data_IF_815597617057
#
_entry.id   IF_815597617057
#
_cell.length_a   1.000
_cell.length_b   1.000
_cell.length_c   1.000
_cell.angle_alpha   90.00
_cell.angle_beta   90.00
_cell.angle_gamma   90.00
#
_symmetry.space_group_name_H-M   'P 1'
#
loop_
_entity.id
_entity.type
_entity.pdbx_description
1 polymer ?
#
# COMPACT_ATOMS: atom_id res chain seq x y z
N UNK A 1 -10.56 -7.23 -23.09
CA UNK A 1 -11.85 -7.44 -22.03
C UNK A 1 -12.28 -6.00 -21.62
N UNK A 2 -13.88 -6.29 -20.82
CA UNK A 2 -14.01 -5.26 -19.86
C UNK A 2 -12.57 -4.54 -18.62
N UNK A 3 -12.11 -3.51 -18.93
CA UNK A 3 -11.60 -2.50 -18.07
C UNK A 3 -12.36 -2.41 -16.73
N UNK A 4 -12.24 -2.43 -15.19
CA UNK A 4 -12.57 -2.48 -13.87
C UNK A 4 -11.68 -1.80 -13.19
N UNK A 5 -12.07 -0.59 -12.69
CA UNK A 5 -11.16 -0.09 -11.40
C UNK A 5 -11.67 -1.24 -10.42
N UNK A 6 -9.98 -1.13 -9.69
CA UNK A 6 -9.66 -2.62 -8.97
C UNK A 6 -9.12 -1.82 -8.05
N UNK A 7 -9.17 -0.60 -7.08
CA UNK A 7 -8.08 -0.33 -6.10
C UNK A 7 -8.14 -0.97 -5.23
N UNK A 8 -6.98 -1.65 -4.39
CA UNK A 8 -7.12 -1.76 -2.92
C UNK A 8 -6.13 -1.11 -2.35
N UNK A 9 -6.18 -1.57 -0.75
CA UNK A 9 -4.94 -0.73 -0.18
C UNK A 9 -4.31 -2.26 0.44
N UNK A 10 -3.41 -2.01 0.91
CA UNK A 10 -2.40 -2.71 1.95
C UNK A 10 -1.89 -2.09 3.45
N UNK A 11 -2.12 -2.23 3.99
CA UNK A 11 -1.76 -2.54 5.82
C UNK A 11 -0.95 -3.29 6.48
N UNK A 12 -0.27 -2.41 7.53
CA UNK A 12 0.95 -3.21 7.72
C UNK A 12 1.12 -2.67 8.72
N UNK A 13 1.05 -3.56 9.97
CA UNK A 13 1.79 -3.34 11.40
C UNK A 13 3.07 -4.01 11.43
N UNK A 14 4.10 -3.34 11.83
CA UNK A 14 5.08 -3.85 11.86
C UNK A 14 6.01 -4.06 13.64
N UNK A 15 6.70 -5.02 13.62
CA UNK A 15 7.28 -5.45 14.89
C UNK A 15 7.94 -4.70 15.47
N UNK A 16 8.96 -3.88 15.00
CA UNK A 16 9.53 -3.01 15.61
C UNK A 16 9.74 -1.42 14.47
N UNK A 17 9.41 -0.21 15.25
CA UNK A 17 9.42 0.81 13.86
C UNK A 17 10.80 1.53 15.32
N UNK A 18 11.44 1.94 15.23
CA UNK A 18 12.29 2.83 15.63
C UNK A 18 12.30 4.72 15.14
N UNK A 19 12.29 4.49 14.18
CA UNK A 19 12.32 5.93 13.27
C UNK A 19 11.81 5.58 11.78
N UNK A 20 10.18 6.16 11.26
CA UNK A 20 9.88 6.14 10.01
C UNK A 20 10.42 6.71 8.94
N UNK A 21 11.06 7.13 9.21
CA UNK A 21 12.57 7.15 7.72
C UNK A 21 13.30 6.44 7.55
N UNK A 22 14.02 5.45 8.43
CA UNK A 22 14.57 4.29 7.84
C UNK A 22 13.84 3.29 7.59
N UNK A 23 12.16 2.94 8.32
CA UNK A 23 12.02 2.00 7.42
C UNK A 23 10.99 2.46 6.11
N UNK A 24 10.47 3.80 6.20
CA UNK A 24 10.52 4.31 4.86
C UNK A 24 11.23 3.90 3.86
N UNK A 25 12.15 3.83 3.85
CA UNK A 25 13.65 3.71 3.08
C UNK A 25 13.60 2.13 2.72
N UNK A 26 13.54 1.13 3.69
CA UNK A 26 13.31 0.03 3.77
C UNK A 26 11.98 -0.80 2.72
N UNK A 27 10.81 0.33 2.87
CA UNK A 27 9.85 0.05 1.98
C UNK A 27 9.81 0.52 1.06
N UNK A 28 10.44 1.48 0.41
CA UNK A 28 10.91 2.33 -0.73
C UNK A 28 12.13 1.19 -1.62
N UNK A 29 13.03 0.56 -0.76
CA UNK A 29 14.18 -0.71 -1.65
C UNK A 29 12.76 -1.73 -2.04
N UNK A 30 11.81 -2.32 -1.44
CA UNK A 30 11.11 -2.95 -1.35
C UNK A 30 10.55 -2.72 -2.76
N UNK A 31 9.69 -1.83 -2.95
CA UNK A 31 8.46 -1.29 -3.46
C UNK A 31 9.44 -1.52 -5.04
N UNK A 32 10.91 -0.57 -4.97
CA UNK A 32 11.82 -0.10 -6.23
C UNK A 32 11.77 -2.03 -6.93
N UNK A 33 11.82 -3.16 -6.29
CA UNK A 33 11.77 -4.39 -6.69
C UNK A 33 10.50 -5.02 -7.84
N UNK A 34 9.48 -4.00 -7.25
CA UNK A 34 7.98 -4.52 -8.53
C UNK A 34 8.05 -3.80 -9.52
N UNK A 35 8.42 -4.49 -10.50
CA UNK A 35 8.51 -3.89 -11.62
C UNK A 35 7.80 -3.04 -12.13
N UNK A 36 6.60 -3.01 -11.98
CA UNK A 36 5.26 -2.09 -12.49
C UNK A 36 4.96 -1.06 -11.89
N UNK A 37 5.72 -0.72 -10.73
CA UNK A 37 5.64 0.25 -9.77
C UNK A 37 7.08 1.49 -10.46
N UNK A 38 6.28 2.60 -10.77
CA UNK A 38 8.33 3.39 -11.61
C UNK A 38 7.45 4.68 -10.47
N UNK A 39 8.85 5.52 -10.53
CA UNK A 39 8.77 7.03 -10.67
C UNK A 39 8.62 6.73 -8.77
N UNK A 40 8.98 6.13 -8.34
CA UNK A 40 8.55 5.65 -6.67
C UNK A 40 9.90 7.25 -6.04
N UNK A 41 9.34 7.95 -5.48
CA UNK A 41 10.37 8.70 -4.81
C UNK A 41 9.38 8.86 -2.89
N UNK A 42 10.10 9.41 -2.11
CA UNK A 42 9.74 9.04 -0.48
C UNK A 42 10.16 10.76 -0.29
N UNK A 43 9.17 10.88 0.25
CA UNK A 43 9.16 12.68 1.15
C UNK A 43 9.16 12.50 2.57
N UNK A 44 9.38 13.29 3.21
CA UNK A 44 9.23 13.34 4.99
C UNK A 44 8.03 14.74 4.74
N UNK A 45 7.27 14.14 5.75
CA UNK A 45 5.79 14.78 5.98
C UNK A 45 5.96 15.37 7.35
N UNK A 46 5.60 16.76 8.14
CA UNK A 46 5.36 16.82 9.30
C UNK A 46 4.09 18.02 9.34
N UNK A 47 3.26 17.97 10.21
CA UNK A 47 1.79 18.37 10.78
C UNK A 47 1.61 18.44 11.99
N UNK A 48 1.14 19.21 12.54
CA UNK A 48 0.44 19.22 14.04
C UNK A 48 1.41 18.08 15.36
N UNK A 49 2.46 18.46 15.08
CA UNK A 49 3.52 17.34 16.17
C UNK A 49 3.79 16.08 15.29
N UNK A 50 3.04 15.45 14.56
CA UNK A 50 2.82 14.36 13.76
C UNK A 50 3.79 14.49 12.83
N UNK A 51 4.54 13.28 12.54
CA UNK A 51 5.72 12.93 11.62
C UNK A 51 5.12 11.68 10.79
N UNK A 52 5.83 11.19 9.23
CA UNK A 52 5.62 10.33 8.48
C UNK A 52 6.59 10.79 7.31
N UNK A 53 6.61 9.53 6.45
CA UNK A 53 7.53 9.17 5.41
C UNK A 53 6.18 9.03 4.27
N UNK A 54 5.94 9.62 3.30
CA UNK A 54 5.29 9.41 1.96
C UNK A 54 5.93 9.02 0.86
N UNK A 55 5.37 7.77 0.44
CA UNK A 55 6.53 6.94 -0.83
C UNK A 55 5.48 7.25 -2.03
N UNK A 56 5.38 8.29 -2.69
CA UNK A 56 4.85 8.52 -4.09
C UNK A 56 5.16 7.87 -5.70
N UNK A 57 4.56 7.77 -6.42
CA UNK A 57 5.00 7.72 -7.62
C UNK A 57 3.61 6.57 -8.61
N UNK A 58 4.10 5.98 -9.73
CA UNK A 58 3.07 5.63 -10.66
C UNK A 58 3.00 3.56 -10.43
N UNK A 59 1.74 3.37 -11.03
CA UNK A 59 1.74 2.39 -11.13
C UNK A 59 1.29 1.99 -12.80
N UNK A 60 2.28 1.51 -13.51
CA UNK A 60 2.39 0.92 -14.96
C UNK A 60 1.97 -0.60 -15.43
N UNK A 61 1.16 -0.46 -16.19
CA UNK A 61 0.30 -1.53 -16.27
C UNK A 61 -0.72 -1.86 -17.66
N UNK A 62 -0.78 -2.86 -18.48
CA UNK A 62 -1.19 -1.96 -20.00
C UNK A 62 -2.84 -2.11 -19.76
N UNK A 63 -3.34 -2.15 -18.72
CA UNK A 63 -4.71 -1.46 -18.53
C UNK A 63 -4.63 0.21 -18.31
N UNK A 64 -3.18 0.60 -18.32
CA UNK A 64 -3.32 2.30 -18.12
C UNK A 64 -2.36 2.61 -16.93
N UNK A 65 -2.03 3.54 -16.98
CA UNK A 65 -0.82 4.01 -15.74
C UNK A 65 -1.98 4.92 -14.62
N UNK A 66 -1.72 4.51 -13.45
CA UNK A 66 -2.32 5.23 -12.56
C UNK A 66 -1.41 5.32 -11.49
N UNK A 67 -2.17 5.69 -10.15
CA UNK A 67 -1.38 6.62 -8.72
C UNK A 67 -1.05 5.45 -7.81
N UNK A 68 0.22 5.59 -7.34
CA UNK A 68 0.67 4.94 -6.18
C UNK A 68 0.80 5.72 -5.24
N UNK A 69 0.62 5.77 -3.57
CA UNK A 69 0.52 6.12 -2.23
C UNK A 69 0.80 5.63 -1.59
N UNK A 70 2.07 5.60 -0.47
CA UNK A 70 2.26 4.62 0.92
C UNK A 70 2.58 5.63 1.73
N UNK A 71 2.08 5.77 3.02
CA UNK A 71 2.27 6.31 3.89
C UNK A 71 2.85 5.62 5.46
N UNK A 72 3.85 5.74 5.75
CA UNK A 72 4.61 5.31 6.64
C UNK A 72 5.28 6.12 8.01
N UNK A 73 4.22 5.36 9.09
CA UNK A 73 4.05 6.05 10.33
C UNK A 73 4.86 5.40 11.57
N UNK A 74 5.30 6.12 12.55
CA UNK A 74 5.63 5.14 13.97
C UNK A 74 4.33 5.37 14.53
N UNK A 75 3.58 6.04 14.95
CA UNK A 75 2.34 6.22 16.01
C UNK A 75 1.31 5.72 15.59
N UNK A 76 0.59 4.45 16.28
CA UNK A 76 -0.44 3.51 15.87
C UNK A 76 -1.78 4.46 16.69
N UNK A 77 -2.73 4.63 16.51
CA UNK A 77 -4.03 4.62 17.06
C UNK A 77 -5.13 3.77 17.07
N UNK A 78 -6.11 4.00 17.91
CA UNK A 78 -7.65 2.33 17.63
C UNK A 78 -8.09 2.78 15.94
N UNK A 79 -8.17 3.90 15.49
CA UNK A 79 -8.39 4.48 13.77
C UNK A 79 -7.50 3.65 12.95
N UNK A 80 -6.02 4.06 13.56
CA UNK A 80 -4.90 3.66 12.42
C UNK A 80 -3.97 2.52 12.92
N UNK A 81 -4.64 1.21 13.32
CA UNK A 81 -3.36 0.47 13.82
C UNK A 81 -2.81 -0.25 13.26
N UNK A 82 -1.81 0.72 12.05
CA UNK A 82 -0.68 -0.08 11.45
C UNK A 82 0.27 0.85 11.32
N UNK A 83 1.19 0.88 10.72
CA UNK A 83 2.46 1.75 10.57
C UNK A 83 2.18 1.97 8.99
N UNK A 84 2.13 1.14 8.68
CA UNK A 84 2.38 1.37 6.43
C UNK A 84 0.74 1.50 6.06
N UNK A 85 0.43 2.18 5.14
CA UNK A 85 -0.67 2.31 4.62
C UNK A 85 0.27 2.62 3.41
N UNK A 86 -0.37 1.68 2.03
CA UNK A 86 -0.51 1.86 0.76
C UNK A 86 -1.70 1.82 -0.01
N UNK A 87 -1.66 2.80 -0.72
CA UNK A 87 -2.80 2.63 -1.81
C UNK A 87 -2.64 2.58 -3.14
N UNK A 88 -3.21 1.25 -4.25
CA UNK A 88 -2.74 1.01 -5.30
C UNK A 88 -4.36 1.24 -6.13
N UNK A 89 -4.36 2.97 -6.66
CA UNK A 89 -5.82 3.34 -7.72
C UNK A 89 -4.86 2.53 -8.75
N UNK A 90 -5.26 1.31 -9.29
CA UNK A 90 -4.93 0.59 -10.27
C UNK A 90 -6.45 0.11 -11.47
N UNK A 91 -6.22 -0.30 -12.23
CA UNK A 91 -7.41 -0.93 -13.68
C UNK A 91 -6.70 -2.40 -13.25
N UNK A 92 -8.09 -3.53 -14.16
CA UNK A 92 -7.73 -4.87 -14.36
C UNK A 92 -8.33 -4.97 -15.43
N UNK A 93 -8.30 -5.70 -16.55
CA UNK A 93 -8.84 -6.73 -16.87
C UNK A 93 -9.46 -7.98 -16.76
N UNK A 94 -10.72 -7.90 -16.81
CA UNK A 94 -10.99 -9.06 -16.90
C UNK A 94 -12.72 -9.10 -17.05
N UNK A 95 -12.94 -10.34 -16.62
CA UNK A 95 -14.89 -10.75 -17.65
C UNK A 95 -15.95 -9.79 -16.45
N UNK A 96 -15.48 -9.39 -14.86
CA UNK A 96 -16.22 -8.57 -14.40
C UNK A 96 -15.55 -8.03 -13.36
N UNK A 97 -15.92 -7.37 -12.18
CA UNK A 97 -15.33 -6.90 -11.50
C UNK A 97 -14.60 -7.39 -9.91
N UNK A 98 -15.62 -8.20 -9.67
CA UNK A 98 -14.86 -9.39 -8.88
C UNK A 98 -13.68 -10.01 -8.79
N UNK A 99 -13.85 -10.58 -10.80
CA UNK A 99 -12.18 -11.29 -11.01
C UNK A 99 -11.81 -10.01 -11.34
N UNK A 100 -11.74 -8.98 -11.59
CA UNK A 100 -10.61 -7.65 -11.77
C UNK A 100 -9.62 -7.59 -10.32
N UNK A 101 -10.67 -7.51 -9.45
CA UNK A 101 -10.45 -7.35 -7.74
C UNK A 101 -9.67 -8.38 -7.55
N UNK A 102 -10.23 -9.73 -7.43
CA UNK A 102 -9.16 -11.01 -7.23
C UNK A 102 -7.82 -10.72 -8.23
N UNK A 103 -7.94 -10.45 -8.99
CA UNK A 103 -6.74 -10.75 -9.72
C UNK A 103 -5.65 -9.25 -9.34
N UNK A 104 -5.95 -8.30 -8.73
CA UNK A 104 -5.37 -7.21 -8.27
C UNK A 104 -4.94 -7.80 -6.64
N UNK A 105 -5.82 -8.09 -5.96
CA UNK A 105 -5.08 -8.99 -4.70
C UNK A 105 -4.46 -10.13 -5.42
N UNK A 106 -4.08 -10.94 -6.04
CA UNK A 106 -3.35 -12.01 -6.28
C UNK A 106 -1.78 -11.23 -6.48
N UNK A 107 -2.08 -10.45 -7.22
CA UNK A 107 -0.58 -9.68 -7.73
C UNK A 107 -0.02 -9.38 -6.38
N UNK A 108 -0.63 -8.34 -5.90
CA UNK A 108 -0.49 -7.94 -4.32
C UNK A 108 0.40 -8.57 -3.26
N UNK A 109 -0.62 -9.74 -3.20
CA UNK A 109 0.24 -10.98 -2.85
C UNK A 109 1.05 -11.44 -2.97
N UNK A 110 1.32 -11.73 -4.47
CA UNK A 110 2.51 -12.64 -4.97
C UNK A 110 3.91 -11.44 -5.21
N UNK A 111 3.72 -10.24 -5.76
CA UNK A 111 4.37 -9.40 -6.05
C UNK A 111 5.30 -8.37 -4.66
N UNK A 112 3.99 -7.81 -3.84
CA UNK A 112 3.75 -6.84 -3.44
C UNK A 112 4.55 -7.41 -1.95
N UNK A 113 3.08 -8.25 -1.22
CA UNK A 113 3.64 -8.92 0.05
C UNK A 113 4.99 -9.14 0.38
N UNK A 114 5.78 -10.28 0.20
CA UNK A 114 6.18 -10.60 0.22
C UNK A 114 8.01 -9.84 0.25
N UNK A 115 7.93 -8.94 -0.83
CA UNK A 115 9.38 -8.10 -0.67
C UNK A 115 9.20 -6.75 0.12
N UNK A 116 8.24 -6.55 0.76
CA UNK A 116 7.94 -5.57 2.09
C UNK A 116 8.17 -6.60 3.20
N UNK A 117 7.53 -7.57 3.46
CA UNK A 117 8.25 -8.65 4.00
C UNK A 117 9.61 -9.44 4.61
N UNK A 118 10.52 -9.13 3.43
CA UNK A 118 11.63 -9.58 3.07
C UNK A 118 12.72 -8.52 3.87
N UNK A 119 12.22 -7.45 3.66
CA UNK A 119 12.77 -6.01 3.88
C UNK A 119 12.61 -5.55 5.44
N UNK A 120 11.62 -5.79 5.90
CA UNK A 120 10.69 -5.51 7.18
C UNK A 120 9.70 -6.43 7.57
N UNK A 121 10.14 -6.63 9.24
CA UNK A 121 9.58 -7.82 9.73
C UNK A 121 8.24 -7.01 10.23
N UNK A 122 7.28 -7.81 9.87
CA UNK A 122 5.71 -7.67 9.98
C UNK A 122 4.95 -8.06 11.21
N UNK A 123 4.56 -7.54 11.78
CA UNK A 123 3.90 -8.45 12.73
C UNK A 123 2.00 -9.10 11.97
N UNK A 124 1.52 -7.95 11.49
CA UNK A 124 0.72 -8.22 10.45
C UNK A 124 0.63 -7.62 8.99
N UNK A 125 -0.05 -8.19 8.33
CA UNK A 125 0.11 -7.35 6.91
C UNK A 125 -1.12 -7.85 5.90
N UNK A 126 -2.45 -6.54 5.51
CA UNK A 126 -3.34 -6.98 5.04
C UNK A 126 -3.47 -6.36 4.00
N UNK A 127 -4.27 -6.95 2.80
CA UNK A 127 -5.03 -6.05 1.72
C UNK A 127 -6.52 -6.35 1.82
N UNK A 128 -6.86 -4.99 1.55
CA UNK A 128 -8.28 -4.42 1.55
C UNK A 128 -8.53 -3.83 0.91
N UNK A 129 -9.75 -3.93 0.03
CA UNK A 129 -10.32 -3.15 -0.45
C UNK A 129 -11.47 -2.19 -0.01
N UNK A 130 -11.08 -0.76 -0.58
CA UNK A 130 -11.99 0.61 -0.29
C UNK A 130 -12.92 0.56 0.63
N UNK A 131 -13.96 -0.74 0.87
CA UNK A 131 -14.84 -0.50 1.33
C UNK A 131 -14.87 -1.26 2.54
N UNK A 132 -13.73 -1.64 2.77
CA UNK A 132 -13.24 -2.82 3.91
C UNK A 132 -12.36 -1.76 4.94
N UNK A 133 -12.07 -0.48 4.53
CA UNK A 133 -11.34 0.26 5.49
C UNK A 133 -11.85 1.06 6.57
N UNK A 134 -11.39 0.85 8.17
CA UNK A 134 -12.89 1.20 9.25
C UNK A 134 -13.66 1.94 8.22
N UNK A 135 -14.92 1.17 8.75
CA UNK A 135 -16.68 1.83 8.89
C UNK A 135 -16.64 1.84 10.04
N UNK A 136 -16.71 3.56 10.75
CA UNK A 136 -16.94 3.84 12.06
C UNK A 136 -18.77 2.68 12.23
N UNK A 137 -19.01 1.42 13.44
CA UNK A 137 -19.83 1.47 13.68
C UNK A 137 -20.67 2.39 14.41
N UNK A 138 -22.15 3.00 13.90
CA UNK A 138 -22.92 4.02 13.91
C UNK A 138 -23.66 3.61 14.68
N UNK A 139 -23.28 3.36 16.55
CA UNK A 139 -24.37 3.55 17.17
C UNK A 139 -25.63 3.83 17.53
#
# INVERSE_FOLDING_TARGET
MPKFRADHYLVAEFEEITDFKTTGESVLAALKEVSELKDLAMVSKRLEGKSWSEILGRIDIPEGSKAFWAMIKKDLSEREPYNLFIRFDMNAEAEDIENARAKVKAWLDSEVVPRIQARTPTKTIRILQPDEVYMPKLD
#
